data_IF_373698091930
#
_entry.id   IF_373698091930
#
_cell.length_a   1.000
_cell.length_b   1.000
_cell.length_c   1.000
_cell.angle_alpha   90.00
_cell.angle_beta   90.00
_cell.angle_gamma   90.00
#
_symmetry.space_group_name_H-M   'P 1'
#
loop_
_entity.id
_entity.type
_entity.pdbx_description
1 polymer ?
#
# COMPACT_ATOMS: atom_id res chain seq x y z
N UNK A 1 14.42 14.75 11.77
CA UNK A 1 13.73 16.01 11.51
C UNK A 1 13.36 16.65 13.14
N UNK A 2 12.95 18.21 12.90
CA UNK A 2 12.03 18.62 13.79
C UNK A 2 10.41 17.91 13.54
N UNK A 3 9.38 17.38 14.83
CA UNK A 3 8.31 17.15 14.50
C UNK A 3 7.76 19.01 14.37
N UNK A 4 6.44 18.73 13.65
CA UNK A 4 6.09 20.20 13.54
C UNK A 4 4.47 19.99 14.41
N UNK A 5 3.45 20.71 14.17
CA UNK A 5 2.97 21.02 15.16
C UNK A 5 1.45 20.08 15.09
N UNK A 6 1.53 19.15 13.62
CA UNK A 6 0.37 18.51 13.71
C UNK A 6 0.93 17.02 13.74
N UNK A 7 2.55 16.91 13.40
CA UNK A 7 3.26 15.45 14.57
C UNK A 7 2.97 15.27 15.87
N UNK A 8 3.04 16.59 16.54
CA UNK A 8 3.05 16.73 17.79
C UNK A 8 1.36 16.09 18.37
N UNK A 9 0.44 16.88 17.77
CA UNK A 9 -0.79 16.66 17.94
C UNK A 9 -1.04 14.85 17.93
N UNK A 10 -0.71 14.48 16.84
CA UNK A 10 -0.95 13.60 16.46
C UNK A 10 -0.13 12.54 17.21
N UNK A 11 1.19 12.68 18.03
CA UNK A 11 1.39 11.86 18.98
C UNK A 11 1.01 11.79 20.26
N UNK A 12 -0.10 12.88 20.76
CA UNK A 12 -0.48 12.90 22.02
C UNK A 12 -1.53 12.01 21.57
N UNK A 13 -2.14 11.98 20.91
CA UNK A 13 -3.33 10.86 20.24
C UNK A 13 -2.98 9.46 20.57
N UNK A 14 -1.68 9.44 19.56
CA UNK A 14 -1.52 7.33 19.36
C UNK A 14 -0.92 7.20 21.18
N UNK A 15 -0.49 8.30 21.85
CA UNK A 15 -0.08 7.90 23.07
C UNK A 15 -1.04 7.45 23.98
N UNK A 16 -2.34 7.80 23.47
CA UNK A 16 -3.83 6.74 24.33
C UNK A 16 -4.51 5.64 23.67
N UNK A 17 -3.68 5.34 22.21
CA UNK A 17 -3.91 4.05 21.35
C UNK A 17 -2.87 2.77 21.61
N UNK A 18 -1.36 3.25 21.98
CA UNK A 18 -0.56 2.33 21.97
C UNK A 18 -0.57 1.09 23.18
N UNK A 19 -0.04 -0.26 23.31
CA UNK A 19 0.27 -0.31 22.09
C UNK A 19 -0.93 -1.13 21.28
N UNK A 20 -0.97 -0.76 19.51
CA UNK A 20 -2.33 -1.14 19.16
C UNK A 20 -1.64 -2.66 18.40
N UNK A 21 -2.77 -3.28 17.76
CA UNK A 21 -2.83 -4.77 17.49
C UNK A 21 -3.73 -4.59 16.19
N UNK A 22 -3.48 -4.68 15.09
CA UNK A 22 -4.49 -5.05 13.97
C UNK A 22 -3.92 -6.55 13.22
N UNK A 23 -5.24 -7.17 13.51
CA UNK A 23 -5.14 -8.84 12.90
C UNK A 23 -5.83 -8.60 11.67
N UNK A 24 -4.83 -9.37 10.50
CA UNK A 24 -5.63 -9.15 9.17
C UNK A 24 -7.05 -9.46 9.41
N UNK A 25 -7.87 -10.03 10.12
CA UNK A 25 -9.14 -10.82 9.98
C UNK A 25 -10.06 -9.37 10.56
N UNK A 26 -9.28 -8.51 11.51
CA UNK A 26 -9.93 -7.06 11.74
C UNK A 26 -9.62 -6.07 11.08
N UNK A 27 -8.80 -6.00 9.66
CA UNK A 27 -8.64 -5.07 8.79
C UNK A 27 -9.89 -4.77 8.24
N UNK A 28 -9.44 -3.49 7.65
CA UNK A 28 -10.85 -3.09 7.03
C UNK A 28 -10.38 -2.74 5.45
N UNK A 29 -11.71 -3.69 4.55
CA UNK A 29 -11.78 -4.25 3.36
C UNK A 29 -11.78 -3.57 2.59
N UNK A 30 -11.53 -3.25 1.27
CA UNK A 30 -11.98 -2.32 0.62
C UNK A 30 -11.30 -2.79 -1.11
N UNK A 31 -12.01 -2.04 -1.92
CA UNK A 31 -11.28 -2.13 -3.43
C UNK A 31 -11.11 -0.73 -3.68
N UNK A 32 -9.69 -0.47 -4.04
CA UNK A 32 -9.02 0.68 -4.86
C UNK A 32 -9.65 1.26 -5.90
N UNK A 33 -9.90 2.64 -5.62
CA UNK A 33 -10.87 3.21 -6.96
C UNK A 33 -10.33 2.89 -7.95
N UNK A 34 -9.05 2.92 -8.38
CA UNK A 34 -8.49 2.84 -9.72
C UNK A 34 -8.80 1.04 -9.97
N UNK A 35 -8.90 0.04 -9.31
CA UNK A 35 -9.27 -0.63 -9.66
C UNK A 35 -10.85 -1.52 -9.38
N UNK A 36 -11.78 -0.73 -9.42
CA UNK A 36 -13.37 -1.03 -9.85
C UNK A 36 -14.05 -0.74 -10.95
N UNK A 37 -13.10 -0.82 -11.91
CA UNK A 37 -13.87 -0.55 -13.41
C UNK A 37 -13.05 -1.06 -14.16
N UNK A 38 -12.06 -1.81 -13.89
CA UNK A 38 -11.14 -2.98 -14.67
C UNK A 38 -11.01 -4.50 -14.54
N UNK A 39 -10.49 -5.26 -15.12
CA UNK A 39 -10.65 -6.77 -14.42
C UNK A 39 -9.44 -7.00 -13.34
N UNK A 40 -9.80 -6.54 -11.71
CA UNK A 40 -8.85 -6.49 -10.87
C UNK A 40 -9.67 -7.33 -9.94
N UNK A 41 -8.90 -8.27 -9.26
CA UNK A 41 -9.52 -9.33 -8.44
C UNK A 41 -8.80 -8.65 -6.73
N UNK A 42 -7.81 -7.43 -6.89
CA UNK A 42 -7.80 -7.23 -5.95
C UNK A 42 -8.05 -6.53 -4.69
N UNK A 43 -7.95 -7.13 -3.32
CA UNK A 43 -8.53 -6.41 -2.46
C UNK A 43 -7.44 -5.65 -1.25
N UNK A 44 -7.74 -4.75 -0.79
CA UNK A 44 -7.21 -4.19 0.03
C UNK A 44 -7.51 -4.45 1.31
N UNK A 45 -6.60 -4.75 2.06
CA UNK A 45 -6.56 -4.89 3.78
C UNK A 45 -6.12 -3.85 4.54
N UNK A 46 -6.74 -2.73 5.30
CA UNK A 46 -6.26 -1.40 5.62
C UNK A 46 -5.82 -1.77 7.47
N UNK A 47 -4.42 -2.29 7.40
CA UNK A 47 -3.99 -2.68 8.24
C UNK A 47 -3.55 -1.18 9.43
N UNK A 48 -2.69 -0.27 8.81
CA UNK A 48 -2.85 0.83 10.01
C UNK A 48 -3.26 2.14 8.95
N UNK A 49 -4.13 2.22 9.47
CA UNK A 49 -5.01 4.05 8.75
C UNK A 49 -4.57 4.86 8.90
N UNK A 50 -4.53 5.64 7.82
CA UNK A 50 -3.44 7.25 7.69
C UNK A 50 -4.10 7.88 9.20
N UNK A 51 -3.08 8.65 9.57
CA UNK A 51 -2.86 9.47 10.31
C UNK A 51 -2.52 8.42 11.88
N UNK A 52 -2.86 7.55 11.82
CA UNK A 52 -3.03 6.54 13.59
C UNK A 52 -1.43 6.92 13.45
N UNK A 53 -0.10 6.63 12.96
CA UNK A 53 0.98 6.10 13.23
C UNK A 53 1.61 7.59 12.06
N UNK A 54 1.61 8.74 12.30
CA UNK A 54 2.04 10.15 11.60
C UNK A 54 1.84 9.96 10.29
N UNK A 55 2.77 9.74 9.51
CA UNK A 55 2.97 10.29 8.11
C UNK A 55 2.81 8.88 7.48
N UNK A 56 2.98 7.31 8.19
CA UNK A 56 3.04 5.87 7.50
C UNK A 56 1.46 5.76 7.69
N UNK A 57 0.99 4.80 6.80
CA UNK A 57 0.09 3.95 6.26
C UNK A 57 0.26 2.42 5.89
N UNK A 58 -0.43 1.65 6.56
CA UNK A 58 0.21 0.60 6.29
C UNK A 58 -1.10 -0.90 5.56
N UNK A 59 -0.95 -1.49 5.09
CA UNK A 59 -1.66 -2.50 4.40
C UNK A 59 -1.23 -3.78 3.52
N UNK A 60 -2.02 -4.49 3.59
CA UNK A 60 -2.05 -5.65 2.29
C UNK A 60 -3.06 -5.76 1.41
N UNK A 61 -2.78 -6.21 0.34
CA UNK A 61 -3.36 -6.65 -0.73
C UNK A 61 -3.24 -8.00 -1.22
N UNK A 62 -4.25 -8.65 -1.32
CA UNK A 62 -4.84 -10.08 -1.77
C UNK A 62 -5.73 -10.28 -3.42
N UNK A 63 -5.23 -11.46 -3.94
CA UNK A 63 -5.86 -11.45 -4.70
C UNK A 63 -5.81 -12.51 -5.70
N UNK A 64 -6.50 -13.20 -6.90
CA UNK A 64 -5.70 -14.62 -7.53
C UNK A 64 -5.42 -13.74 -9.48
N UNK A 65 -4.88 -14.38 -9.96
CA UNK A 65 -4.78 -14.33 -11.21
C UNK A 65 -5.99 -14.91 -11.94
N UNK A 66 -6.33 -14.89 -13.32
CA UNK A 66 -5.45 -13.81 -14.04
C UNK A 66 -6.34 -12.29 -13.77
N UNK A 67 -4.72 -10.96 -13.13
CA UNK A 67 -5.92 -9.82 -12.72
C UNK A 67 -4.85 -8.60 -13.06
N UNK A 68 -5.39 -7.54 -12.92
CA UNK A 68 -4.30 -6.11 -12.98
C UNK A 68 -4.78 -5.33 -12.03
N UNK A 69 -3.63 -4.49 -11.27
CA UNK A 69 -3.66 -3.30 -10.14
C UNK A 69 -3.28 -1.70 -11.41
N UNK A 70 -4.64 -0.93 -11.46
CA UNK A 70 -4.78 -0.28 -12.53
C UNK A 70 -3.71 0.48 -12.62
N UNK A 71 -3.13 1.09 -13.52
CA UNK A 71 -1.77 2.23 -13.09
C UNK A 71 -2.31 3.65 -12.68
N UNK A 72 -1.63 4.31 -11.94
CA UNK A 72 -2.03 4.91 -10.85
C UNK A 72 -0.53 5.75 -10.22
N UNK A 73 -1.43 7.10 -9.45
CA UNK A 73 -0.27 8.02 -9.32
C UNK A 73 -0.22 8.86 -7.81
N UNK A 74 0.26 8.40 -6.97
CA UNK A 74 0.57 9.28 -5.31
C UNK A 74 1.19 10.26 -5.56
N UNK A 75 0.27 11.30 -5.50
CA UNK A 75 1.15 12.95 -5.68
C UNK A 75 2.22 13.30 -4.77
N UNK A 76 2.06 12.73 -3.34
CA UNK A 76 2.04 13.25 -2.10
C UNK A 76 2.85 12.15 -1.46
N UNK A 77 2.57 10.78 -1.36
CA UNK A 77 3.85 9.64 -0.68
C UNK A 77 4.86 9.17 -1.67
N UNK A 78 5.40 8.56 -1.17
CA UNK A 78 6.24 7.19 -1.12
C UNK A 78 5.72 5.89 -0.76
N UNK A 79 5.84 4.85 -1.49
CA UNK A 79 5.46 3.57 -1.36
C UNK A 79 6.11 2.69 -1.70
N UNK A 80 6.07 1.57 -0.45
CA UNK A 80 6.62 0.31 -0.73
C UNK A 80 5.78 -0.91 -0.74
N UNK A 81 6.22 -2.22 -1.37
CA UNK A 81 5.71 -3.32 -1.19
C UNK A 81 6.82 -4.60 -1.13
N UNK A 82 6.45 -4.88 -0.38
CA UNK A 82 7.38 -6.24 0.39
C UNK A 82 6.25 -7.34 -0.19
N UNK A 83 6.61 -8.18 -1.66
CA UNK A 83 6.06 -9.62 -1.45
C UNK A 83 6.28 -10.42 -0.70
N UNK A 84 4.80 -10.80 -0.40
CA UNK A 84 4.31 -11.93 0.61
C UNK A 84 4.71 -13.55 -0.29
N UNK A 85 4.90 -14.52 0.58
CA UNK A 85 4.92 -15.82 0.27
C UNK A 85 4.07 -15.91 -0.85
N UNK A 86 4.31 -16.78 -1.67
CA UNK A 86 3.34 -16.74 -2.68
C UNK A 86 2.81 -16.18 -3.69
N UNK A 87 3.28 -14.88 -3.36
CA UNK A 87 3.21 -13.60 -4.29
C UNK A 87 3.97 -13.78 -5.62
N UNK A 88 3.45 -13.40 -6.30
CA UNK A 88 4.26 -12.60 -7.92
C UNK A 88 3.37 -11.91 -8.69
N UNK A 89 3.90 -10.85 -9.50
CA UNK A 89 3.26 -10.16 -10.27
C UNK A 89 4.46 -9.47 -11.29
N UNK A 90 3.91 -9.18 -12.35
CA UNK A 90 4.58 -7.81 -13.37
C UNK A 90 4.80 -6.59 -12.79
N UNK A 91 5.47 -6.09 -12.01
CA UNK A 91 5.10 -4.48 -11.28
C UNK A 91 5.73 -3.90 -12.64
N UNK A 92 5.08 -2.53 -12.73
CA UNK A 92 5.49 -1.11 -14.09
C UNK A 92 5.50 -0.18 -13.14
N UNK A 93 6.78 0.16 -13.16
CA UNK A 93 6.74 1.49 -12.72
C UNK A 93 7.59 2.67 -13.86
N UNK A 94 6.61 4.05 -14.06
CA UNK A 94 7.18 4.74 -15.51
C UNK A 94 7.72 4.14 -16.43
N UNK A 95 6.85 3.30 -16.64
CA UNK A 95 7.17 2.47 -18.10
C UNK A 95 7.52 1.15 -18.35
N UNK A 96 8.46 0.94 -16.81
CA UNK A 96 9.61 0.13 -16.76
C UNK A 96 9.06 -1.12 -16.09
N UNK A 97 8.91 -2.20 -16.70
CA UNK A 97 8.56 -3.81 -16.18
C UNK A 97 9.31 -4.35 -15.06
N UNK A 98 9.17 -5.02 -14.34
CA UNK A 98 10.29 -6.37 -13.62
C UNK A 98 9.31 -7.18 -13.00
N UNK A 99 8.92 -8.19 -13.33
CA UNK A 99 8.90 -9.26 -12.22
C UNK A 99 9.40 -9.22 -10.91
N UNK A 100 8.48 -9.39 -9.82
CA UNK A 100 8.54 -9.18 -8.66
C UNK A 100 8.12 -10.98 -8.06
N UNK A 101 8.61 -11.51 -6.64
CA UNK A 101 8.02 -12.52 -6.22
C UNK A 101 8.42 -12.69 -4.68
N UNK A 102 7.83 -13.18 -3.39
CA UNK A 102 7.86 -13.50 -2.84
C UNK A 102 9.39 -12.98 -2.21
N UNK A 103 9.69 -12.38 -1.23
CA UNK A 103 11.05 -11.40 -0.54
C UNK A 103 11.40 -10.27 -1.25
N UNK A 104 10.83 -10.05 -2.72
CA UNK A 104 11.63 -8.90 -3.51
C UNK A 104 10.72 -7.47 -3.10
N UNK A 105 11.23 -6.55 -2.85
CA UNK A 105 10.84 -5.11 -2.53
C UNK A 105 10.56 -4.44 -3.55
N UNK A 106 9.27 -3.37 -3.94
CA UNK A 106 9.51 -2.23 -4.61
C UNK A 106 9.83 -1.14 -3.82
N UNK A 107 10.23 -0.01 -4.95
CA UNK A 107 9.81 1.67 -4.18
C UNK A 107 9.57 2.08 -5.25
N UNK A 108 8.18 2.83 -5.05
CA UNK A 108 7.57 3.60 -6.19
C UNK A 108 7.35 5.29 -5.18
N UNK A 109 8.55 6.09 -5.73
CA UNK A 109 8.20 7.84 -5.19
C UNK A 109 7.10 8.62 -5.80
N UNK A 110 7.03 9.59 -5.42
CA UNK A 110 6.08 10.50 -5.95
C UNK A 110 6.04 10.67 -7.04
N UNK A 111 4.44 10.87 -7.80
CA UNK A 111 4.22 10.85 -9.10
C UNK A 111 4.80 10.85 -10.27
N UNK A 112 5.16 8.98 -10.02
CA UNK A 112 5.35 7.91 -10.67
C UNK A 112 4.55 6.94 -10.51
N UNK A 113 3.69 7.02 -12.13
CA UNK A 113 2.76 6.14 -12.46
C UNK A 113 3.66 4.49 -12.30
N UNK A 114 2.54 3.73 -11.86
CA UNK A 114 2.66 2.32 -11.33
C UNK A 114 1.38 1.74 -11.88
N UNK A 115 1.50 0.31 -11.43
CA UNK A 115 0.47 -0.96 -12.06
C UNK A 115 1.00 -2.28 -12.03
N UNK A 116 0.15 -3.10 -11.73
CA UNK A 116 0.65 -4.30 -11.87
C UNK A 116 0.16 -5.55 -12.76
N UNK A 117 0.45 -6.76 -13.28
CA UNK A 117 -0.39 -7.85 -14.22
C UNK A 117 -0.12 -8.80 -13.43
N UNK A 118 -0.80 -9.00 -13.09
CA UNK A 118 -0.41 -10.70 -12.39
C UNK A 118 -1.58 -12.16 -13.75
N UNK A 119 -0.62 -12.81 -14.13
CA UNK A 119 -1.35 -13.96 -14.39
C UNK A 119 -2.13 -14.81 -14.02
N UNK A 120 -2.50 -15.85 -14.95
CA UNK A 120 -3.60 -16.93 -14.37
C UNK A 120 -3.02 -17.61 -13.36
N UNK A 121 -1.91 -18.06 -13.02
CA UNK A 121 -0.99 -19.04 -12.17
C UNK A 121 -0.28 -17.72 -11.13
N UNK A 122 -0.61 -16.84 -11.08
CA UNK A 122 0.21 -15.89 -10.30
C UNK A 122 -0.98 -15.53 -9.16
N UNK A 123 -0.62 -14.89 -7.69
CA UNK A 123 -0.97 -14.89 -6.98
C UNK A 123 -0.90 -12.79 -6.32
N UNK A 124 -1.82 -12.08 -6.28
CA UNK A 124 -1.63 -11.16 -5.29
C UNK A 124 -1.21 -11.07 -3.89
N UNK A 125 -0.08 -10.96 -3.34
CA UNK A 125 0.33 -11.08 -1.81
C UNK A 125 1.51 -10.44 -1.83
N UNK A 126 0.87 -8.94 -1.25
CA UNK A 126 1.91 -8.42 -0.40
C UNK A 126 1.53 -7.28 0.23
N UNK A 127 2.43 -6.59 1.13
CA UNK A 127 1.99 -5.85 2.21
C UNK A 127 2.76 -4.59 1.74
N UNK A 128 1.87 -3.55 1.81
CA UNK A 128 2.25 -2.09 1.52
C UNK A 128 2.43 -1.08 2.67
N UNK A 129 3.50 -0.59 2.32
CA UNK A 129 4.18 0.32 3.28
C UNK A 129 4.04 1.81 2.65
N UNK A 130 3.26 3.06 3.13
CA UNK A 130 3.22 5.01 2.19
C UNK A 130 3.87 5.35 3.65
N UNK A 131 4.59 6.46 3.15
CA UNK A 131 4.79 7.08 3.83
C UNK A 131 4.30 8.69 3.48
N UNK A 132 3.51 9.29 3.50
CA UNK A 132 2.95 10.70 3.33
C UNK A 132 4.05 12.07 3.47
N UNK A 133 4.62 12.93 2.73
CA UNK A 133 5.94 13.42 2.57
C UNK A 133 5.40 14.92 3.64
N UNK A 134 4.44 15.33 3.75
CA UNK A 134 4.00 16.34 4.05
C UNK A 134 3.17 15.96 4.98
N UNK A 135 2.67 14.16 5.37
CA UNK A 135 1.59 14.08 6.90
C UNK A 135 0.07 14.33 5.96
N UNK A 136 -0.66 13.28 6.28
CA UNK A 136 -1.83 13.31 5.57
C UNK A 136 -3.29 14.18 5.73
N UNK A 137 -3.79 14.47 4.71
CA UNK A 137 -4.65 16.20 5.02
C UNK A 137 -5.40 15.84 6.00
N UNK A 138 -5.86 16.84 6.78
CA UNK A 138 -6.29 16.78 8.37
C UNK A 138 -8.11 16.51 7.80
#
# INVERSE_FOLDING_TARGET
GEMDQHDIERMDYIHMELPRFRLFKDAWRYVEGFNTSIASTCQSHHVMEHRFLGRYSMGWNVGAGPSVIGTHIHPDLDQWYIILPGGSMTYTADGESTHVSEGDVTYTGMNTPHGSEIAADEKINYFWVECAINGYAS
#
